data_IF_908044190777
#
_entry.id   IF_908044190777
#
_cell.length_a   1.000
_cell.length_b   1.000
_cell.length_c   1.000
_cell.angle_alpha   90.00
_cell.angle_beta   90.00
_cell.angle_gamma   90.00
#
_symmetry.space_group_name_H-M   'P 1'
#
loop_
_entity.id
_entity.type
_entity.pdbx_description
1 polymer ?
#
# COMPACT_ATOMS: atom_id res chain seq x y z
N UNK A 1 1.35 7.16 -28.39
CA UNK A 1 -0.18 7.39 -28.22
C UNK A 1 -0.18 8.47 -27.14
N UNK A 2 -1.01 9.68 -27.49
CA UNK A 2 -0.94 10.65 -26.52
C UNK A 2 -2.66 9.92 -26.10
N UNK A 3 -3.32 10.01 -25.05
CA UNK A 3 -4.60 9.35 -24.71
C UNK A 3 -5.37 10.60 -23.86
N UNK A 4 -5.64 11.12 -24.62
CA UNK A 4 -6.56 12.15 -23.83
C UNK A 4 -7.75 12.06 -23.26
N UNK A 5 -7.83 10.75 -22.35
CA UNK A 5 -9.21 10.63 -21.36
C UNK A 5 -9.14 11.69 -20.47
N UNK A 6 -10.51 12.86 -20.42
CA UNK A 6 -11.38 12.88 -19.62
C UNK A 6 -11.31 13.62 -18.31
N UNK A 7 -9.77 13.57 -17.73
CA UNK A 7 -9.46 13.73 -16.53
C UNK A 7 -8.38 14.90 -16.15
N UNK A 8 -9.02 16.02 -15.65
CA UNK A 8 -8.09 17.79 -15.80
C UNK A 8 -7.06 17.40 -15.36
N UNK A 9 -6.16 16.22 -14.54
CA UNK A 9 -4.67 16.19 -13.90
C UNK A 9 -4.07 15.00 -14.58
N UNK A 10 -3.07 14.82 -14.49
CA UNK A 10 -2.09 14.19 -14.31
C UNK A 10 -1.73 12.47 -13.64
N UNK A 11 -1.66 11.83 -14.26
CA UNK A 11 -2.30 10.21 -13.85
C UNK A 11 -4.02 10.09 -13.68
N UNK A 12 -4.54 9.16 -14.44
CA UNK A 12 -5.37 8.45 -14.63
C UNK A 12 -5.51 7.41 -14.92
N UNK A 13 -6.41 6.48 -14.56
CA UNK A 13 -6.76 5.17 -14.70
C UNK A 13 -8.80 5.35 -14.42
N UNK A 14 -9.38 5.03 -15.11
CA UNK A 14 -10.57 4.73 -14.46
C UNK A 14 -11.20 3.54 -15.80
N UNK A 15 -11.11 2.14 -14.92
CA UNK A 15 -11.56 1.33 -15.35
C UNK A 15 -10.33 -0.14 -16.37
N UNK A 16 -9.25 0.83 -16.25
CA UNK A 16 -8.17 0.00 -17.43
C UNK A 16 -6.83 -1.04 -16.27
N UNK A 17 -6.80 -2.45 -16.65
CA UNK A 17 -5.68 -3.05 -15.93
C UNK A 17 -4.28 -2.73 -16.78
N UNK A 18 -3.59 -1.82 -15.66
CA UNK A 18 -1.91 -2.22 -16.17
C UNK A 18 -1.66 -3.21 -15.31
N UNK A 19 -1.05 -4.30 -16.59
CA UNK A 19 -0.33 -5.67 -15.97
C UNK A 19 1.01 -5.72 -16.70
N UNK A 20 2.34 -6.28 -15.76
CA UNK A 20 2.85 -6.21 -16.26
C UNK A 20 3.49 -8.32 -16.35
N UNK A 21 3.63 -8.88 -17.22
CA UNK A 21 4.18 -9.97 -17.21
C UNK A 21 5.67 -10.09 -17.21
N UNK A 22 6.38 -11.14 -16.70
CA UNK A 22 7.76 -11.01 -16.45
C UNK A 22 8.47 -10.95 -17.64
N UNK A 23 7.41 -11.80 -18.71
CA UNK A 23 8.60 -11.62 -20.27
C UNK A 23 8.83 -10.71 -20.94
N UNK A 24 8.28 -9.24 -20.85
CA UNK A 24 8.80 -8.30 -21.47
C UNK A 24 8.93 -7.31 -20.72
N UNK A 25 10.06 -6.70 -20.96
CA UNK A 25 11.11 -5.38 -20.45
C UNK A 25 10.19 -4.48 -20.06
N UNK A 26 8.91 -4.52 -20.11
CA UNK A 26 8.44 -3.42 -19.90
C UNK A 26 7.89 -3.42 -18.86
N UNK A 27 8.53 -3.36 -17.38
CA UNK A 27 8.08 -3.50 -16.22
C UNK A 27 6.70 -2.26 -15.57
N UNK A 28 5.72 -2.66 -14.76
CA UNK A 28 4.74 -1.58 -14.33
C UNK A 28 5.41 -0.67 -13.59
N UNK A 29 6.75 -1.36 -12.65
CA UNK A 29 7.23 -0.05 -12.11
C UNK A 29 8.10 1.30 -13.12
N UNK A 30 8.07 0.68 -14.52
CA UNK A 30 8.95 1.66 -15.75
C UNK A 30 7.68 2.31 -15.83
N UNK A 31 6.23 2.03 -16.46
CA UNK A 31 5.21 2.63 -16.84
C UNK A 31 4.65 3.84 -15.47
N UNK A 32 4.42 3.26 -14.27
CA UNK A 32 4.06 3.70 -13.12
C UNK A 32 4.90 4.81 -12.97
N UNK A 33 6.38 4.62 -12.95
CA UNK A 33 7.66 5.80 -12.59
C UNK A 33 7.23 6.78 -13.40
N UNK A 34 7.33 6.82 -14.63
CA UNK A 34 6.92 7.65 -15.90
C UNK A 34 5.52 8.30 -15.72
N UNK A 35 4.22 8.01 -15.21
CA UNK A 35 3.13 8.54 -14.65
C UNK A 35 3.55 9.24 -13.66
N UNK A 36 4.34 9.00 -12.24
CA UNK A 36 4.44 9.57 -11.33
C UNK A 36 5.39 10.16 -11.17
N UNK A 37 6.27 10.61 -12.35
CA UNK A 37 7.47 11.17 -12.21
C UNK A 37 7.19 12.29 -12.10
N UNK A 38 7.45 13.40 -11.11
CA UNK A 38 6.95 15.06 -10.91
C UNK A 38 5.35 15.33 -11.06
N UNK A 39 4.42 14.56 -10.66
CA UNK A 39 3.37 14.20 -10.24
C UNK A 39 2.71 14.70 -9.02
N UNK A 40 2.64 15.49 -8.16
CA UNK A 40 1.83 15.36 -7.23
C UNK A 40 -0.32 15.84 -7.76
N UNK A 41 -0.80 14.96 -6.64
CA UNK A 41 -2.38 15.16 -6.84
C UNK A 41 -2.33 14.22 -7.79
N UNK A 42 -2.26 12.80 -7.84
CA UNK A 42 -2.36 11.99 -8.98
C UNK A 42 -3.39 11.40 -8.70
N UNK A 43 -4.44 10.95 -8.86
CA UNK A 43 -5.80 10.02 -8.90
C UNK A 43 -5.77 8.63 -9.60
N UNK A 44 -6.17 7.38 -9.19
CA UNK A 44 -5.97 6.54 -9.04
C UNK A 44 -7.84 5.59 -9.04
N UNK A 45 -8.83 5.58 -10.15
CA UNK A 45 -10.09 4.90 -9.65
C UNK A 45 -10.30 3.68 -10.66
N UNK A 46 -10.22 2.81 -9.43
CA UNK A 46 -10.72 1.49 -10.43
C UNK A 46 -9.75 0.71 -11.10
N UNK A 47 -8.40 1.08 -11.12
CA UNK A 47 -7.76 0.43 -11.59
C UNK A 47 -6.72 -0.94 -11.42
N UNK A 48 -6.79 -2.14 -12.21
CA UNK A 48 -5.96 -3.11 -11.92
C UNK A 48 -4.58 -2.95 -11.72
N UNK A 49 -3.66 -2.92 -10.69
CA UNK A 49 -2.34 -3.29 -10.84
C UNK A 49 -1.69 -4.82 -10.78
N UNK A 50 -1.15 -5.49 -11.99
CA UNK A 50 -0.44 -7.01 -11.42
C UNK A 50 1.08 -6.62 -12.19
N UNK A 51 1.52 -7.47 -10.76
CA UNK A 51 2.81 -7.61 -11.01
C UNK A 51 2.75 -8.87 -9.54
N UNK A 52 4.23 -9.59 -9.73
CA UNK A 52 4.93 -9.84 -8.74
C UNK A 52 5.75 -9.30 -7.92
N UNK A 53 7.22 -9.23 -7.96
CA UNK A 53 7.95 -8.01 -6.85
C UNK A 53 7.76 -6.65 -7.69
N UNK A 54 7.76 -5.51 -6.84
CA UNK A 54 7.89 -4.18 -6.48
C UNK A 54 6.68 -4.13 -7.71
N UNK A 55 5.65 -4.72 -7.33
CA UNK A 55 4.33 -4.45 -8.24
C UNK A 55 4.08 -2.44 -8.57
N UNK A 56 3.39 -2.37 -7.45
CA UNK A 56 3.32 -0.52 -7.72
C UNK A 56 4.42 0.38 -6.79
N UNK A 57 5.26 1.03 -7.46
CA UNK A 57 6.11 1.86 -6.99
C UNK A 57 5.27 3.17 -6.95
N UNK A 58 4.96 3.39 -5.68
CA UNK A 58 4.51 4.83 -4.75
C UNK A 58 6.06 5.69 -4.91
N UNK A 59 5.88 6.29 -5.95
CA UNK A 59 7.72 6.65 -5.90
C UNK A 59 7.65 8.14 -5.37
N UNK A 60 6.65 9.20 -5.30
CA UNK A 60 6.96 10.44 -4.70
C UNK A 60 5.43 11.61 -4.65
N UNK A 61 5.40 12.51 -4.15
CA UNK A 61 4.57 13.38 -3.82
C UNK A 61 3.17 12.55 -3.06
N UNK A 62 2.15 13.64 -3.16
CA UNK A 62 0.95 13.00 -3.05
C UNK A 62 -0.13 12.50 -4.30
N UNK A 63 -0.55 11.15 -3.20
CA UNK A 63 -1.49 10.30 -4.43
C UNK A 63 -2.65 9.45 -3.64
N UNK A 64 -3.65 9.04 -4.74
CA UNK A 64 -5.16 8.52 -3.89
C UNK A 64 -5.36 7.37 -5.23
N UNK A 65 -5.57 6.18 -4.33
CA UNK A 65 -5.84 5.12 -5.44
C UNK A 65 -7.48 4.91 -4.43
N UNK A 66 -8.27 4.83 -4.93
CA UNK A 66 -9.97 4.15 -4.97
C UNK A 66 -10.23 3.47 -5.55
N UNK A 67 -10.52 2.45 -5.18
CA UNK A 67 -11.96 0.99 -5.45
C UNK A 67 -10.53 0.37 -6.38
N UNK A 68 -9.47 0.06 -6.31
CA UNK A 68 -8.24 -0.63 -7.08
C UNK A 68 -8.20 -2.03 -6.50
N UNK A 69 -7.52 -2.53 -7.63
CA UNK A 69 -7.18 -3.81 -7.45
C UNK A 69 -5.66 -3.75 -7.82
N UNK A 70 -4.69 -4.75 -6.77
CA UNK A 70 -3.67 -4.69 -6.41
C UNK A 70 -3.13 -5.95 -6.51
N UNK A 71 -2.04 -6.66 -7.27
CA UNK A 71 -1.58 -7.90 -6.85
C UNK A 71 -0.42 -8.01 -6.85
N UNK A 72 0.43 -8.73 -6.12
CA UNK A 72 1.68 -8.81 -5.89
C UNK A 72 2.25 -10.25 -4.97
N UNK A 73 3.32 -9.89 -5.19
CA UNK A 73 3.90 -10.77 -4.00
C UNK A 73 5.07 -10.02 -3.19
N UNK A 74 6.34 -9.78 -3.47
CA UNK A 74 7.87 -8.86 -2.58
C UNK A 74 7.28 -7.98 -3.17
N UNK A 75 7.25 -6.72 -1.71
CA UNK A 75 6.96 -5.53 -1.59
C UNK A 75 6.33 -4.80 -2.64
N UNK A 76 5.27 -5.10 -3.14
CA UNK A 76 4.55 -4.86 -4.15
C UNK A 76 3.63 -4.10 -4.31
N UNK A 77 3.97 -2.85 -2.86
CA UNK A 77 3.15 -1.58 -2.90
C UNK A 77 4.70 -0.47 -2.18
N UNK A 78 5.48 -0.42 -2.71
CA UNK A 78 6.70 0.57 -2.25
C UNK A 78 7.01 1.85 -2.63
N UNK A 79 8.22 2.72 -2.35
CA UNK A 79 7.96 3.98 -2.36
C UNK A 79 7.98 4.62 -1.09
N UNK A 80 7.72 6.19 -1.45
CA UNK A 80 8.08 6.92 -0.76
C UNK A 80 7.15 8.58 -0.84
N UNK A 81 6.07 8.04 -1.50
CA UNK A 81 4.74 9.13 -1.67
C UNK A 81 4.43 9.31 -0.32
N UNK A 82 3.28 10.48 -0.43
CA UNK A 82 2.62 10.44 0.46
C UNK A 82 1.35 9.94 0.19
N UNK A 83 0.89 8.70 0.14
CA UNK A 83 -0.52 7.75 -0.10
C UNK A 83 -1.72 7.48 0.62
N UNK A 84 -3.01 7.70 -0.20
CA UNK A 84 -3.90 6.55 0.72
C UNK A 84 -4.19 5.93 -0.71
N UNK A 85 -4.75 4.77 -0.10
CA UNK A 85 -5.01 3.68 -0.99
C UNK A 85 -6.15 3.30 0.05
N UNK A 86 -7.60 3.85 -0.54
CA UNK A 86 -9.25 3.39 -0.14
C UNK A 86 -9.91 2.79 -0.43
N UNK A 87 -11.05 1.85 -0.28
CA UNK A 87 -11.62 0.68 -0.67
C UNK A 87 -10.74 0.25 -1.63
N UNK A 88 -9.92 -0.17 -1.08
CA UNK A 88 -8.99 -1.34 -2.66
C UNK A 88 -8.60 -2.45 -2.04
N UNK A 89 -8.80 -3.66 -3.04
CA UNK A 89 -8.20 -4.62 -3.28
C UNK A 89 -7.19 -4.74 -2.96
N UNK A 90 -6.57 -6.32 -2.15
CA UNK A 90 -5.06 -6.15 -1.99
C UNK A 90 -4.66 -7.47 -2.16
N UNK A 91 -4.17 -8.12 -2.95
CA UNK A 91 -4.25 -9.83 -3.45
C UNK A 91 -2.42 -10.11 -3.41
N UNK A 92 -2.05 -10.90 -2.64
CA UNK A 92 -0.98 -11.67 -2.11
C UNK A 92 -0.99 -12.73 -2.96
N UNK A 93 0.02 -12.65 -4.20
CA UNK A 93 -0.36 -13.81 -5.08
C UNK A 93 1.09 -15.02 -4.59
N UNK A 94 0.91 -16.24 -5.10
CA UNK A 94 2.00 -17.33 -5.22
C UNK A 94 2.98 -16.69 -5.55
N UNK A 95 4.25 -16.67 -4.33
CA UNK A 95 5.67 -16.22 -4.37
C UNK A 95 6.61 -17.93 -5.37
N UNK A 96 7.93 -17.13 -5.50
CA UNK A 96 8.65 -18.31 -5.31
C UNK A 96 9.03 -19.18 -4.82
N UNK A 97 9.68 -20.46 -4.66
CA UNK A 97 9.99 -21.17 -3.82
C UNK A 97 10.89 -19.88 -2.70
N UNK A 98 10.75 -20.55 -1.46
CA UNK A 98 11.52 -19.74 -0.06
C UNK A 98 11.48 -18.48 -0.11
N UNK A 99 10.53 -17.67 -1.18
CA UNK A 99 9.89 -16.47 -0.63
C UNK A 99 8.88 -16.23 0.46
N UNK A 100 8.95 -14.77 0.26
CA UNK A 100 7.45 -14.63 1.52
C UNK A 100 7.30 -13.40 0.87
N UNK A 101 5.53 -13.49 1.18
CA UNK A 101 4.69 -12.32 -0.05
C UNK A 101 5.25 -10.96 1.26
N UNK A 102 5.03 -9.77 0.81
CA UNK A 102 5.39 -8.58 1.82
C UNK A 102 4.85 -7.01 1.33
N UNK A 103 3.38 -7.02 1.76
CA UNK A 103 2.50 -5.96 1.18
C UNK A 103 3.21 -5.06 0.79
N UNK A 104 3.83 -4.12 1.41
CA UNK A 104 4.62 -3.17 1.97
C UNK A 104 6.08 -2.82 1.95
N UNK A 105 6.53 -2.10 1.09
CA UNK A 105 8.00 -1.12 1.25
C UNK A 105 8.21 0.25 1.52
N UNK A 106 8.09 0.81 2.83
CA UNK A 106 7.95 2.19 2.62
C UNK A 106 8.96 3.06 2.98
N UNK A 107 9.76 3.72 2.28
CA UNK A 107 11.04 4.03 1.91
C UNK A 107 11.46 5.79 2.52
N UNK A 108 10.74 5.93 3.68
CA UNK A 108 11.11 7.21 4.43
C UNK A 108 12.29 6.88 4.73
N UNK A 109 13.06 8.01 4.75
CA UNK A 109 14.46 8.14 5.00
C UNK A 109 14.72 8.96 6.00
N UNK A 110 13.86 10.53 6.01
CA UNK A 110 14.04 11.53 7.10
C UNK A 110 12.66 11.54 7.92
N UNK A 111 12.59 11.46 8.92
CA UNK A 111 11.28 12.11 9.84
C UNK A 111 10.67 13.19 9.57
N UNK A 112 11.39 14.20 9.42
CA UNK A 112 10.63 15.29 8.49
C UNK A 112 9.90 15.58 7.27
N UNK A 113 10.00 14.44 6.68
CA UNK A 113 9.20 13.89 5.25
C UNK A 113 7.86 13.52 5.72
N UNK A 114 6.63 14.45 5.36
CA UNK A 114 5.47 13.85 5.48
C UNK A 114 4.60 12.90 4.44
N UNK A 115 5.49 12.20 4.30
CA UNK A 115 5.47 10.75 3.29
C UNK A 115 4.90 9.34 4.53
N UNK A 116 4.30 8.40 3.35
CA UNK A 116 3.80 7.07 3.70
C UNK A 116 2.93 6.69 3.36
N UNK A 117 2.76 5.31 3.67
CA UNK A 117 1.50 4.60 2.90
C UNK A 117 0.51 4.36 3.88
N UNK A 118 -0.71 4.84 3.37
CA UNK A 118 -1.97 4.59 4.12
C UNK A 118 -3.19 3.84 3.24
N UNK A 119 -3.45 2.31 4.25
CA UNK A 119 -4.13 1.69 3.71
C UNK A 119 -5.61 1.79 4.51
N UNK A 120 -6.39 2.55 4.23
CA UNK A 120 -7.64 2.54 4.56
C UNK A 120 -8.93 2.32 4.22
N UNK A 121 -9.61 1.27 4.80
CA UNK A 121 -10.83 0.57 4.71
C UNK A 121 -10.98 -0.31 3.42
N UNK A 122 -10.07 -1.11 3.46
CA UNK A 122 -9.48 -2.20 2.33
C UNK A 122 -9.61 -3.28 2.52
N UNK A 123 -9.13 -4.48 1.50
CA UNK A 123 -9.69 -5.55 1.94
C UNK A 123 -7.65 -6.54 1.47
N UNK A 124 -7.16 -6.83 2.19
CA UNK A 124 -6.39 -7.69 2.01
C UNK A 124 -6.12 -9.20 1.81
N UNK A 125 -6.47 -10.02 0.87
CA UNK A 125 -6.26 -11.29 0.58
C UNK A 125 -5.52 -12.14 -0.38
N UNK A 126 -5.56 -13.23 0.05
CA UNK A 126 -4.68 -14.40 -0.91
C UNK A 126 -5.60 -14.64 -2.48
N UNK A 127 -5.08 -14.52 -3.41
CA UNK A 127 -5.56 -14.28 -4.93
C UNK A 127 -5.81 -16.46 -4.85
N UNK A 128 -6.09 -16.73 -6.00
CA UNK A 128 -6.56 -17.71 -6.49
C UNK A 128 -5.52 -18.92 -6.61
N UNK A 129 -4.26 -18.73 -7.04
CA UNK A 129 -3.24 -19.28 -7.54
C UNK A 129 -2.23 -19.81 -5.54
N UNK A 130 -2.53 -18.58 -4.76
CA UNK A 130 -2.20 -18.44 -3.10
C UNK A 130 -2.68 -19.76 -2.49
N UNK A 131 -4.26 -19.50 -2.42
CA UNK A 131 -4.85 -20.20 -1.82
C UNK A 131 -4.59 -21.40 -1.62
N UNK A 132 -4.53 -22.38 -2.60
CA UNK A 132 -4.36 -23.85 -2.50
C UNK A 132 -2.99 -24.20 -1.89
N UNK A 133 -1.80 -23.13 -1.64
CA UNK A 133 -0.82 -23.00 -1.01
C UNK A 133 -0.24 -22.34 0.13
N UNK A 134 -1.17 -21.50 0.54
CA UNK A 134 -1.06 -20.61 1.65
C UNK A 134 -0.51 -21.32 3.25
N UNK A 135 -0.33 -22.87 3.17
CA UNK A 135 0.60 -22.36 4.26
C UNK A 135 1.71 -23.14 4.10
N UNK A 136 2.43 -22.92 2.46
CA UNK A 136 3.43 -22.97 2.29
C UNK A 136 4.18 -21.61 2.31
N UNK A 137 3.82 -20.34 2.06
CA UNK A 137 4.23 -18.96 2.55
C UNK A 137 3.87 -17.79 2.97
N UNK A 138 4.99 -17.77 3.89
CA UNK A 138 4.86 -16.22 4.75
C UNK A 138 3.74 -15.07 4.12
N UNK A 139 2.93 -14.52 4.77
CA UNK A 139 2.57 -12.69 4.13
C UNK A 139 2.82 -11.85 5.32
N UNK A 140 3.26 -10.58 5.00
CA UNK A 140 3.75 -9.76 6.22
C UNK A 140 2.82 -8.27 5.20
N UNK A 141 2.40 -7.67 6.09
CA UNK A 141 1.64 -6.51 6.24
C UNK A 141 2.65 -5.37 5.47
N UNK A 142 4.20 -5.42 6.03
CA UNK A 142 5.34 -4.65 5.32
C UNK A 142 6.82 -5.39 6.33
N UNK A 143 7.94 -4.04 5.36
CA UNK A 143 9.09 -4.32 6.10
C UNK A 143 9.92 -2.92 5.51
N UNK A 144 10.20 -2.44 6.31
CA UNK A 144 11.36 -0.89 6.49
C UNK A 144 12.11 -1.11 5.52
N UNK A 145 12.01 -0.62 4.24
CA UNK A 145 13.15 -0.40 3.38
C UNK A 145 13.63 0.62 3.81
N UNK A 146 13.59 1.71 4.50
CA UNK A 146 14.37 2.96 5.11
C UNK A 146 14.15 3.30 6.59
N UNK A 147 15.07 4.45 7.27
CA UNK A 147 15.16 3.91 8.77
C UNK A 147 13.66 4.44 9.24
N UNK A 148 12.79 5.00 8.34
CA UNK A 148 11.83 6.05 8.93
C UNK A 148 10.37 5.76 8.36
N UNK A 149 10.85 4.57 8.23
CA UNK A 149 9.26 3.46 7.53
C UNK A 149 8.35 3.94 8.11
N UNK A 150 6.98 4.64 6.85
CA UNK A 150 5.83 4.26 7.64
C UNK A 150 4.09 4.26 7.09
N UNK A 151 4.13 3.03 7.63
CA UNK A 151 3.31 2.69 7.10
C UNK A 151 1.61 2.32 7.70
N UNK A 152 0.70 2.42 7.60
CA UNK A 152 -0.48 2.06 8.53
C UNK A 152 -1.44 1.62 7.82
N UNK A 153 -2.37 0.38 8.42
CA UNK A 153 -3.21 -0.12 8.34
C UNK A 153 -4.87 0.33 9.03
N UNK A 154 -5.99 1.47 8.15
CA UNK A 154 -7.28 1.49 8.86
C UNK A 154 -8.42 0.79 8.36
N UNK A 155 -9.16 0.12 9.61
CA UNK A 155 -10.53 -0.20 8.96
C UNK A 155 -10.11 -1.30 8.01
N UNK A 156 -9.33 -1.67 7.96
CA UNK A 156 -8.92 -2.78 6.78
C UNK A 156 -9.48 -4.41 7.29
N UNK A 157 -9.92 -4.73 5.90
CA UNK A 157 -10.12 -6.16 6.51
C UNK A 157 -9.05 -7.38 6.09
N UNK A 158 -8.29 -7.92 7.35
CA UNK A 158 -7.24 -8.90 7.35
C UNK A 158 -7.90 -10.26 7.14
N UNK A 159 -7.23 -10.97 5.95
CA UNK A 159 -7.75 -12.45 5.82
C UNK A 159 -6.49 -13.61 6.33
N UNK A 160 -6.81 -14.06 6.22
CA UNK A 160 -5.55 -15.39 7.02
C UNK A 160 -4.46 -15.48 6.91
N UNK A 161 -4.52 -15.38 5.88
CA UNK A 161 -3.16 -14.94 4.77
C UNK A 161 -1.89 -14.45 6.16
N UNK A 162 -2.28 -13.56 6.45
CA UNK A 162 -1.67 -12.60 6.87
C UNK A 162 -0.87 -13.10 8.07
N UNK A 163 0.39 -13.29 8.41
CA UNK A 163 0.99 -13.91 9.50
C UNK A 163 0.53 -13.16 10.72
N UNK A 164 1.00 -13.82 12.09
CA UNK A 164 0.33 -13.63 13.26
C UNK A 164 1.19 -12.55 13.65
N UNK A 165 2.90 -12.62 13.07
CA UNK A 165 3.98 -11.68 13.49
C UNK A 165 3.50 -9.99 12.93
N UNK A 166 2.53 -9.70 11.75
CA UNK A 166 2.21 -9.33 10.91
C UNK A 166 3.42 -8.46 10.20
N UNK A 167 4.33 -8.17 10.53
CA UNK A 167 5.47 -7.37 10.36
C UNK A 167 6.74 -8.16 9.89
N UNK A 168 7.96 -7.77 8.75
CA UNK A 168 8.93 -8.39 8.67
C UNK A 168 9.88 -7.51 8.78
N UNK A 169 11.13 -8.24 9.08
CA UNK A 169 12.45 -7.22 9.19
C UNK A 169 12.91 -7.15 8.05
N UNK A 170 13.76 -5.91 7.60
CA UNK A 170 14.75 -5.68 6.71
C UNK A 170 15.71 -6.45 6.44
N UNK A 171 16.79 -6.30 7.90
CA UNK A 171 17.99 -6.27 7.96
C UNK A 171 18.27 -6.53 9.41
N UNK A 172 18.20 -7.51 10.16
CA UNK A 172 18.36 -7.33 11.35
C UNK A 172 17.50 -6.22 12.44
N UNK A 173 18.12 -5.63 13.34
CA UNK A 173 17.60 -4.71 13.95
C UNK A 173 17.67 -3.04 13.26
N UNK A 174 17.80 -3.62 12.13
CA UNK A 174 17.84 -2.21 11.28
C UNK A 174 16.09 -1.60 11.24
N UNK A 175 15.96 -0.07 11.47
CA UNK A 175 15.19 0.80 11.92
C UNK A 175 13.32 0.40 12.58
N UNK A 176 13.83 -0.81 13.25
CA UNK A 176 13.24 -1.51 14.15
C UNK A 176 12.32 -0.23 15.49
N UNK A 177 13.45 0.33 15.57
CA UNK A 177 12.97 1.95 17.14
C UNK A 177 12.22 2.90 16.57
N UNK A 178 12.90 3.44 15.00
CA UNK A 178 12.34 4.54 14.41
C UNK A 178 11.30 4.27 13.30
N UNK A 179 11.25 3.60 12.93
CA UNK A 179 9.79 3.12 11.79
C UNK A 179 8.72 3.56 12.19
N UNK A 180 7.51 3.59 12.02
CA UNK A 180 5.97 4.09 12.49
C UNK A 180 5.00 3.26 11.64
N UNK A 181 4.78 1.83 11.84
CA UNK A 181 3.92 0.49 11.96
C UNK A 181 2.61 1.01 12.77
N UNK A 182 1.82 1.09 12.00
CA UNK A 182 0.09 0.99 13.07
C UNK A 182 -1.19 0.28 12.23
N UNK A 183 -1.67 -0.16 13.52
CA UNK A 183 -2.95 -0.64 13.15
C UNK A 183 -3.79 -0.26 13.56
N UNK A 184 -5.13 0.20 13.30
CA UNK A 184 -6.00 0.73 13.71
C UNK A 184 -7.54 0.14 13.25
N UNK A 185 -8.16 -0.58 14.48
CA UNK A 185 -9.69 -1.27 14.18
C UNK A 185 -9.60 -2.26 12.69
N UNK A 186 -8.88 -2.83 12.14
CA UNK A 186 -8.78 -3.79 11.32
C UNK A 186 -9.60 -4.92 11.62
N UNK A 187 -10.67 -5.89 10.98
CA UNK A 187 -11.20 -6.90 11.20
C UNK A 187 -10.87 -8.08 10.30
N UNK A 188 -11.05 -9.15 10.76
CA UNK A 188 -11.28 -10.65 10.02
C UNK A 188 -10.24 -11.39 10.61
N UNK A 189 -10.04 -12.64 10.16
CA UNK A 189 -9.16 -13.72 11.04
C UNK A 189 -7.90 -13.23 11.24
N UNK A 190 -7.22 -12.24 10.54
CA UNK A 190 -5.66 -11.67 11.27
C UNK A 190 -5.16 -10.53 11.41
N UNK A 191 -6.74 -10.25 11.85
CA UNK A 191 -7.10 -8.76 12.50
C UNK A 191 -6.14 -8.56 13.97
N UNK A 192 -6.63 -9.59 14.96
CA UNK A 192 -5.42 -10.15 16.01
C UNK A 192 -4.46 -9.67 16.17
N UNK A 193 -4.55 -8.70 16.70
CA UNK A 193 -2.57 -7.97 17.34
C UNK A 193 -2.24 -8.67 18.38
N UNK A 194 -2.13 -9.82 18.99
CA UNK A 194 -2.02 -10.23 20.78
C UNK A 194 -0.53 -10.89 20.00
N UNK A 195 -0.67 -11.60 18.81
CA UNK A 195 1.19 -12.07 17.53
C UNK A 195 2.09 -11.49 17.39
N UNK A 196 1.74 -9.84 17.39
CA UNK A 196 2.43 -9.06 16.28
C UNK A 196 3.88 -8.83 17.21
N UNK A 197 5.12 -8.12 15.85
CA UNK A 197 6.29 -8.14 16.54
C UNK A 197 6.10 -7.00 17.70
N UNK A 198 7.16 -6.75 18.84
CA UNK A 198 7.18 -5.93 19.72
C UNK A 198 8.30 -4.89 19.63
N UNK A 199 8.24 -4.48 18.53
CA UNK A 199 9.33 -3.79 18.19
C UNK A 199 8.88 -2.32 18.75
N UNK A 200 9.81 -1.43 19.13
CA UNK A 200 9.46 0.27 19.31
C UNK A 200 8.53 0.95 18.12
N UNK A 201 9.47 0.44 17.11
CA UNK A 201 8.44 1.35 16.43
C UNK A 201 6.96 0.79 15.89
N UNK A 202 6.80 -0.13 15.79
CA UNK A 202 5.25 -1.10 15.93
C UNK A 202 4.34 -0.47 16.90
N UNK A 203 3.03 -0.43 16.64
CA UNK A 203 1.74 0.02 17.91
C UNK A 203 0.31 0.10 17.13
N UNK A 204 -0.53 -0.39 18.56
CA UNK A 204 -1.89 -0.75 17.96
C UNK A 204 -2.68 0.52 18.03
N UNK A 205 -2.48 1.77 17.69
CA UNK A 205 -3.75 2.70 17.92
C UNK A 205 -4.73 2.43 18.08
N UNK A 206 -5.09 3.03 19.23
CA UNK A 206 -6.71 3.16 19.69
C UNK A 206 -6.98 4.80 20.16
N UNK A 207 -6.39 5.56 20.21
CA UNK A 207 -6.71 7.11 19.73
C UNK A 207 -7.51 7.27 17.90
N UNK A 208 -8.37 7.77 18.16
CA UNK A 208 -9.24 8.18 16.81
C UNK A 208 -8.62 9.26 16.20
N UNK A 209 -8.24 10.13 17.01
CA UNK A 209 -7.18 11.46 16.74
C UNK A 209 -6.14 11.13 16.03
N UNK A 210 -5.18 10.55 16.70
CA UNK A 210 -3.47 9.24 15.88
C UNK A 210 -4.03 8.89 14.26
N UNK A 211 -5.03 8.07 14.33
CA UNK A 211 -5.60 7.57 13.64
C UNK A 211 -6.27 8.45 12.26
N UNK A 212 -6.92 9.43 12.39
CA UNK A 212 -7.16 10.21 11.54
C UNK A 212 -6.21 11.26 11.18
N UNK A 213 -4.90 10.94 11.76
CA UNK A 213 -3.80 12.04 11.30
C UNK A 213 -3.81 11.40 9.47
N UNK A 214 -3.92 10.02 9.46
CA UNK A 214 -3.76 9.30 8.30
C UNK A 214 -4.90 9.04 7.33
N UNK A 215 -5.39 9.88 7.63
CA UNK A 215 -6.81 9.33 6.83
C UNK A 215 -6.85 10.82 5.27
N UNK A 216 -7.87 10.68 3.89
CA UNK A 216 -7.38 11.67 3.26
C UNK A 216 -7.25 12.92 3.39
N UNK A 217 -8.45 13.63 4.33
CA UNK A 217 -8.19 15.10 4.49
C UNK A 217 -6.92 15.70 5.21
N UNK A 218 -6.77 14.68 6.02
CA UNK A 218 -5.34 15.13 6.90
C UNK A 218 -3.90 14.79 6.32
N UNK A 219 -3.64 13.25 5.68
CA UNK A 219 -2.40 13.16 5.01
C UNK A 219 -2.21 13.39 3.73
N UNK A 220 -2.81 13.69 2.83
CA UNK A 220 -2.61 14.02 1.51
C UNK A 220 -3.35 15.21 1.27
N UNK A 221 -4.29 16.11 2.05
CA UNK A 221 -4.81 17.18 1.90
C UNK A 221 -5.94 16.82 0.92
N UNK A 222 -7.14 15.81 1.08
CA UNK A 222 -7.62 15.56 -0.07
C UNK A 222 -8.57 16.51 -0.25
N UNK A 223 -9.36 16.95 0.51
CA UNK A 223 -10.55 17.39 0.10
C UNK A 223 -10.16 19.23 -0.01
N UNK A 224 -9.11 19.52 -0.51
CA UNK A 224 -8.46 20.53 -1.13
C UNK A 224 -8.40 19.88 -2.95
N UNK A 225 -8.41 19.09 -3.27
CA UNK A 225 -8.16 18.80 -4.61
C UNK A 225 -9.09 17.53 -5.14
N UNK A 226 -9.31 16.91 -4.26
CA UNK A 226 -9.89 15.20 -5.26
C UNK A 226 -11.43 16.18 -5.66
N UNK A 227 -12.26 17.09 -4.66
CA UNK A 227 -13.64 17.38 -5.37
C UNK A 227 -13.54 17.47 -6.87
N UNK A 228 -12.33 17.73 -7.61
CA UNK A 228 -12.26 18.50 -9.01
C UNK A 228 -11.84 17.57 -9.69
N UNK A 229 -11.79 16.22 -9.26
CA UNK A 229 -11.44 14.84 -9.94
C UNK A 229 -12.66 14.42 -10.19
N UNK A 230 -13.97 14.57 -9.65
CA UNK A 230 -15.06 13.87 -9.62
C UNK A 230 -14.75 12.78 -8.70
N UNK A 231 -14.14 12.04 -8.35
CA UNK A 231 -13.71 10.40 -7.61
C UNK A 231 -14.52 10.80 -6.43
N UNK A 232 -15.26 9.54 -5.53
CA UNK A 232 -15.41 9.76 -4.50
C UNK A 232 -14.69 9.11 -3.63
N UNK A 233 -14.39 9.80 -2.53
CA UNK A 233 -13.46 9.77 -1.23
C UNK A 233 -13.93 9.78 -0.08
N UNK A 234 -14.13 9.18 1.14
CA UNK A 234 -13.89 9.25 2.11
C UNK A 234 -12.74 9.90 2.94
N UNK A 235 -13.33 11.53 3.88
CA UNK A 235 -12.24 12.10 4.01
C UNK A 235 -12.12 12.26 5.48
N UNK A 236 -12.83 11.56 6.06
CA UNK A 236 -12.34 10.67 7.63
C UNK A 236 -12.39 9.10 7.75
N UNK A 237 -12.20 9.02 8.98
CA UNK A 237 -12.49 7.44 9.57
C UNK A 237 -14.39 7.15 9.79
#
# INVERSE_FOLDING_TARGET
>A
MEVENGCGLRGCCVGEEIVADEEESGSVVGLIRKWLEGSDLSVFYRCGFEGYQDTLYVHSQRQFYKECYIYGTVDFIFGNAAVVLQNCMIYARRPMAQQKNVLTAQGRSDPNQNTGISIHNSRVMASSDLIPVLSSFKTFLGRPWMAYSRTVFLQTYLDSLVDPAGWLEWDGNFALTTLYYGEYRNFGPAASTGGRVKWGGYRVITSSTEASSFTVANFIAGSSWLPATGVPFFAGL
#
